data_IF_118537272314
#
_entry.id   IF_118537272314
#
_cell.length_a   1.000
_cell.length_b   1.000
_cell.length_c   1.000
_cell.angle_alpha   90.00
_cell.angle_beta   90.00
_cell.angle_gamma   90.00
#
_symmetry.space_group_name_H-M   'P 1'
#
loop_
_entity.id
_entity.type
_entity.pdbx_description
1 polymer ?
#
# COMPACT_ATOMS: atom_id res chain seq x y z
N UNK A 1 5.64 -18.52 -1.67
CA UNK A 1 4.54 -17.89 -2.35
C UNK A 1 4.98 -16.54 -2.70
N UNK A 2 5.33 -16.34 -4.05
CA UNK A 2 6.12 -14.70 -4.42
C UNK A 2 4.83 -13.97 -3.96
N UNK A 3 5.37 -12.75 -3.21
CA UNK A 3 4.75 -11.72 -2.60
C UNK A 3 4.64 -10.69 -4.12
N UNK A 4 3.80 -10.90 -4.50
CA UNK A 4 3.12 -9.65 -6.00
C UNK A 4 3.49 -8.49 -5.79
N UNK A 5 3.77 -8.19 -4.13
CA UNK A 5 4.33 -6.66 -3.72
C UNK A 5 5.26 -6.37 -2.80
N UNK A 6 5.99 -5.95 -2.28
CA UNK A 6 7.01 -5.91 -1.29
C UNK A 6 6.53 -4.14 -0.65
N UNK A 7 7.04 -4.28 0.87
CA UNK A 7 7.55 -2.89 1.03
C UNK A 7 8.34 -2.34 0.90
N UNK A 8 8.31 -0.64 0.51
CA UNK A 8 9.49 -0.20 0.04
C UNK A 8 9.49 0.67 1.66
N UNK A 9 8.99 0.88 2.15
CA UNK A 9 9.10 2.15 3.30
C UNK A 9 7.53 1.64 4.17
N UNK A 10 7.94 1.54 5.20
CA UNK A 10 7.13 1.44 6.49
C UNK A 10 7.22 2.25 7.30
N UNK A 11 5.88 3.58 7.75
CA UNK A 11 6.27 4.48 8.68
C UNK A 11 4.88 4.46 9.76
N UNK A 12 5.21 5.30 10.78
CA UNK A 12 3.75 5.26 11.46
C UNK A 12 2.87 6.13 10.70
N UNK A 13 3.00 7.10 9.68
CA UNK A 13 2.15 7.96 8.96
C UNK A 13 1.87 7.43 7.19
N UNK A 14 2.68 6.44 7.00
CA UNK A 14 2.38 5.94 5.47
C UNK A 14 3.09 4.59 5.56
N UNK A 15 2.60 3.91 4.82
CA UNK A 15 3.09 2.33 3.98
C UNK A 15 3.51 2.97 2.68
N UNK A 16 4.70 2.39 1.85
CA UNK A 16 5.01 2.68 1.12
C UNK A 16 5.40 1.02 0.34
N UNK A 17 4.43 0.61 -0.76
CA UNK A 17 3.86 -0.97 -1.42
C UNK A 17 4.43 -0.68 -2.88
N UNK A 18 5.64 -1.44 -3.30
CA UNK A 18 6.02 -1.22 -4.71
C UNK A 18 5.62 -2.94 -5.46
N UNK A 19 4.95 -2.89 -6.62
CA UNK A 19 4.19 -4.24 -7.00
C UNK A 19 5.60 -4.68 -7.83
N UNK A 20 6.29 -5.62 -7.36
CA UNK A 20 7.68 -6.19 -8.04
C UNK A 20 7.48 -6.57 -9.55
N UNK A 21 6.22 -6.78 -10.39
CA UNK A 21 6.22 -7.42 -12.01
C UNK A 21 6.51 -5.77 -12.39
N UNK A 22 5.44 -5.04 -12.06
CA UNK A 22 5.24 -3.93 -12.92
C UNK A 22 6.19 -2.50 -12.32
N UNK A 23 6.63 -2.46 -11.29
CA UNK A 23 7.12 -1.18 -10.42
C UNK A 23 6.20 -0.20 -10.06
N UNK A 24 4.95 -0.24 -10.22
CA UNK A 24 4.22 0.84 -9.69
C UNK A 24 4.21 0.88 -7.96
N UNK A 25 4.42 1.87 -7.66
CA UNK A 25 4.52 2.88 -6.38
C UNK A 25 2.93 2.74 -5.84
N UNK A 26 3.10 2.48 -4.55
CA UNK A 26 1.82 2.71 -3.62
C UNK A 26 1.79 3.40 -2.20
N UNK A 27 1.35 4.51 -2.19
CA UNK A 27 1.73 5.45 -0.92
C UNK A 27 0.04 5.02 -0.34
N UNK A 28 -0.23 4.63 0.63
CA UNK A 28 -0.99 4.76 1.62
C UNK A 28 -0.83 4.93 2.80
N UNK A 29 -1.11 6.70 3.05
CA UNK A 29 -1.42 7.10 4.70
C UNK A 29 -2.02 6.23 5.55
N UNK A 30 -1.54 6.63 6.86
CA UNK A 30 -2.41 5.57 7.96
C UNK A 30 -3.15 6.91 8.55
N UNK A 31 -4.09 7.30 8.63
CA UNK A 31 -4.50 7.99 9.39
C UNK A 31 -5.59 7.66 10.47
N UNK A 32 -5.58 8.22 11.74
CA UNK A 32 -6.59 8.31 12.97
C UNK A 32 -8.09 8.57 12.41
N UNK A 33 -8.87 7.66 12.72
CA UNK A 33 -10.62 7.74 12.60
C UNK A 33 -10.85 8.77 13.59
N UNK A 34 -12.12 9.23 13.47
CA UNK A 34 -12.46 9.52 14.75
C UNK A 34 -13.24 8.93 15.91
N UNK A 35 -13.09 7.17 15.99
CA UNK A 35 -13.61 6.68 17.02
C UNK A 35 -11.95 5.83 17.02
N UNK A 36 -11.13 6.13 17.09
CA UNK A 36 -9.70 5.27 17.44
C UNK A 36 -8.78 4.58 17.00
N UNK A 37 -9.79 3.95 15.65
CA UNK A 37 -9.64 3.02 14.50
C UNK A 37 -8.71 3.69 13.92
N UNK A 38 -7.10 2.70 13.43
CA UNK A 38 -6.10 3.91 12.56
C UNK A 38 -7.01 2.88 11.50
N UNK A 39 -6.95 3.33 10.50
CA UNK A 39 -6.78 2.87 8.94
C UNK A 39 -5.94 3.75 8.01
N UNK A 40 -5.95 2.72 6.98
CA UNK A 40 -5.22 2.80 5.99
C UNK A 40 -6.20 3.80 4.64
N UNK A 41 -5.81 5.40 4.26
CA UNK A 41 -6.38 6.06 3.69
C UNK A 41 -5.94 5.83 2.30
N UNK A 42 -6.80 6.15 1.19
CA UNK A 42 -5.91 6.20 -0.31
C UNK A 42 -4.82 7.49 -0.59
N UNK A 43 -3.96 6.77 -0.62
CA UNK A 43 -2.96 7.62 -0.87
C UNK A 43 -2.28 8.38 -2.51
N UNK A 44 -1.21 8.71 -3.06
CA UNK A 44 -1.09 8.69 -4.34
C UNK A 44 -0.26 7.54 -4.87
N UNK A 45 -0.54 7.18 -6.09
CA UNK A 45 -0.05 6.12 -6.77
C UNK A 45 0.58 6.45 -7.95
N UNK A 46 1.92 5.69 -8.12
CA UNK A 46 3.19 6.40 -8.97
C UNK A 46 2.90 5.20 -10.00
N UNK A 47 2.43 5.44 -10.71
CA UNK A 47 2.28 4.53 -12.46
C UNK A 47 3.54 4.58 -13.03
N UNK A 48 4.22 3.24 -13.37
CA UNK A 48 5.39 3.40 -13.97
C UNK A 48 5.20 3.11 -15.42
N UNK A 49 5.79 4.26 -16.51
CA UNK A 49 5.05 4.62 -17.77
C UNK A 49 5.43 3.07 -18.95
N UNK A 50 6.26 2.52 -18.13
CA UNK A 50 6.61 1.10 -18.95
C UNK A 50 5.62 -0.40 -18.10
N UNK A 51 4.58 0.27 -18.03
CA UNK A 51 4.22 -1.28 -17.24
C UNK A 51 2.88 -1.70 -18.33
N UNK A 52 2.44 -2.97 -17.93
CA UNK A 52 1.74 -3.72 -19.12
C UNK A 52 0.50 -3.17 -18.36
N UNK A 53 -0.11 -2.64 -17.31
CA UNK A 53 -1.46 -2.44 -16.60
C UNK A 53 -0.98 -1.21 -16.16
N UNK A 54 -2.33 -0.02 -15.52
CA UNK A 54 -2.31 0.62 -15.62
C UNK A 54 -2.28 0.32 -13.62
N UNK A 55 -1.68 1.50 -12.75
CA UNK A 55 -1.36 1.06 -11.11
C UNK A 55 -3.23 0.75 -10.99
N UNK A 56 -3.94 1.15 -11.31
CA UNK A 56 -5.38 0.90 -10.96
C UNK A 56 -5.70 -0.21 -10.73
N UNK A 57 -5.41 -0.89 -11.75
CA UNK A 57 -5.97 -2.21 -12.09
C UNK A 57 -5.16 -3.21 -10.28
N UNK A 58 -4.19 -2.62 -10.04
CA UNK A 58 -3.51 -3.63 -9.21
C UNK A 58 -3.75 -2.97 -7.70
N UNK A 59 -4.69 -1.79 -7.44
CA UNK A 59 -4.23 -0.87 -6.71
C UNK A 59 -5.39 -1.43 -5.30
N UNK A 60 -6.20 -2.31 -5.61
CA UNK A 60 -6.79 -3.26 -4.80
C UNK A 60 -6.02 -4.58 -4.16
N UNK A 61 -5.33 -5.10 -5.23
CA UNK A 61 -4.41 -5.92 -4.32
C UNK A 61 -3.20 -5.37 -3.27
N UNK A 62 -2.90 -4.08 -3.88
CA UNK A 62 -1.74 -3.25 -3.28
C UNK A 62 -2.54 -2.94 -1.91
N UNK A 63 -3.38 -2.61 -1.75
CA UNK A 63 -4.29 -1.94 -0.47
C UNK A 63 -4.21 -2.92 0.54
N UNK A 64 -4.84 -4.43 0.17
CA UNK A 64 -4.92 -5.26 0.88
C UNK A 64 -3.63 -6.12 1.71
N UNK A 65 -2.64 -5.78 0.45
CA UNK A 65 -1.53 -6.05 0.91
C UNK A 65 -0.88 -5.10 2.20
N UNK A 66 -0.86 -4.02 1.92
CA UNK A 66 -0.73 -2.39 2.69
C UNK A 66 -1.25 -3.14 3.76
N UNK A 67 -2.74 -3.22 3.69
CA UNK A 67 -3.25 -3.60 5.30
C UNK A 67 -3.20 -4.92 6.66
N UNK A 68 -2.70 -5.80 5.85
CA UNK A 68 -2.22 -6.93 6.33
C UNK A 68 -0.83 -6.71 6.40
N UNK A 69 0.28 -5.87 6.00
CA UNK A 69 1.57 -5.67 6.64
C UNK A 69 0.95 -4.83 7.55
N UNK A 70 0.28 -3.52 7.60
CA UNK A 70 0.14 -2.09 8.60
C UNK A 70 -0.18 -3.22 9.83
N UNK A 71 -1.55 -4.18 9.62
CA UNK A 71 -1.92 -4.94 10.99
C UNK A 71 -1.03 -5.53 11.91
N UNK A 72 -0.15 -6.19 10.78
CA UNK A 72 1.09 -7.27 11.31
C UNK A 72 2.05 -6.56 12.05
N UNK A 73 1.86 -5.13 11.67
CA UNK A 73 3.04 -4.20 12.43
C UNK A 73 2.32 -3.54 13.57
N UNK A 74 1.08 -3.61 13.80
CA UNK A 74 0.58 -2.70 14.77
C UNK A 74 0.16 -1.10 14.38
N UNK A 75 0.18 -1.11 13.24
CA UNK A 75 0.00 0.18 12.77
C UNK A 75 -1.50 0.81 12.43
N UNK A 76 -2.43 0.29 12.39
CA UNK A 76 -3.54 -0.27 12.30
C UNK A 76 -4.55 -1.31 12.77
N UNK A 77 -5.87 -0.90 13.11
CA UNK A 77 -6.27 -1.94 13.99
C UNK A 77 -7.73 -2.53 13.18
#
# INVERSE_FOLDING_TARGET
>A
MAYEFTIERQTRGWIEVRHVREGHLYRFPIIEGQHVSRKLADGPRSDNKDAKRESAFYALQARVFAEREARKADLID
#
